data_IF_567980516177
#
_entry.id   IF_567980516177
#
_cell.length_a   1.000
_cell.length_b   1.000
_cell.length_c   1.000
_cell.angle_alpha   90.00
_cell.angle_beta   90.00
_cell.angle_gamma   90.00
#
_symmetry.space_group_name_H-M   'P 1'
#
loop_
_entity.id
_entity.type
_entity.pdbx_description
1 polymer ?
#
# COMPACT_ATOMS: atom_id res chain seq x y z
N UNK A 1 9.10 7.14 -41.32
CA UNK A 1 9.11 5.55 -40.47
C UNK A 1 9.90 5.88 -39.74
N UNK A 2 10.63 6.02 -38.28
CA UNK A 2 10.01 4.72 -37.60
C UNK A 2 9.58 5.26 -36.10
N UNK A 3 8.54 4.87 -35.80
CA UNK A 3 7.54 5.55 -34.43
C UNK A 3 8.11 5.43 -33.49
N UNK A 4 8.46 6.68 -32.35
CA UNK A 4 8.43 6.37 -31.23
C UNK A 4 8.54 5.11 -30.26
N UNK A 5 9.10 4.28 -29.76
CA UNK A 5 9.05 4.07 -29.05
C UNK A 5 8.53 4.91 -27.47
N UNK A 6 6.61 4.54 -27.20
CA UNK A 6 6.33 5.00 -26.48
C UNK A 6 6.88 3.91 -25.18
N UNK A 7 7.81 4.30 -24.57
CA UNK A 7 8.49 3.18 -23.38
C UNK A 7 7.17 3.35 -22.63
N UNK A 8 6.56 2.54 -22.21
CA UNK A 8 5.45 1.99 -21.21
C UNK A 8 5.45 2.93 -19.65
N UNK A 9 4.56 4.15 -20.13
CA UNK A 9 4.72 5.25 -18.70
C UNK A 9 4.29 4.86 -17.54
N UNK A 10 5.44 4.13 -17.19
CA UNK A 10 5.18 3.80 -15.77
C UNK A 10 5.38 4.71 -14.44
N UNK A 11 4.23 5.91 -14.64
CA UNK A 11 4.33 6.80 -13.95
C UNK A 11 4.20 6.97 -12.32
N UNK A 12 4.60 5.56 -12.01
CA UNK A 12 4.31 4.92 -10.50
C UNK A 12 4.77 3.91 -10.82
N UNK A 13 6.36 3.26 -10.61
CA UNK A 13 6.68 2.18 -10.15
C UNK A 13 6.24 2.12 -8.91
N UNK A 14 5.82 1.21 -8.20
CA UNK A 14 5.68 1.23 -6.66
C UNK A 14 7.05 0.53 -6.60
N UNK A 15 8.01 1.24 -6.44
CA UNK A 15 9.27 1.67 -5.74
C UNK A 15 9.62 1.21 -4.57
N UNK A 16 8.53 1.08 -3.52
CA UNK A 16 8.77 1.69 -2.30
C UNK A 16 8.03 0.20 -1.46
N UNK A 17 8.84 -0.46 -1.25
CA UNK A 17 8.87 -1.93 -0.18
C UNK A 17 8.63 -1.61 1.13
N UNK A 18 7.98 -1.47 1.64
CA UNK A 18 7.62 -0.83 3.32
C UNK A 18 7.89 -2.39 4.03
N UNK A 19 9.55 -3.16 4.41
CA UNK A 19 9.68 -3.95 5.30
C UNK A 19 9.67 -3.61 6.55
N UNK A 20 8.36 -4.06 7.21
CA UNK A 20 8.83 -3.58 8.88
C UNK A 20 8.79 -5.14 9.37
N UNK A 21 9.68 -4.64 10.39
CA UNK A 21 9.16 -6.37 11.54
C UNK A 21 8.12 -5.68 12.22
N UNK A 22 7.12 -6.87 12.71
CA UNK A 22 5.86 -6.65 13.44
C UNK A 22 6.38 -8.00 13.59
N UNK A 23 5.58 -7.59 14.82
CA UNK A 23 5.37 -9.06 16.10
C UNK A 23 3.96 -9.62 15.67
N UNK A 24 4.10 -11.09 16.16
CA UNK A 24 2.66 -11.48 15.78
C UNK A 24 1.55 -11.21 16.31
N UNK A 25 1.56 -10.38 17.32
CA UNK A 25 0.48 -9.80 17.86
C UNK A 25 -0.34 -8.94 16.37
N UNK A 26 0.21 -7.88 16.40
CA UNK A 26 0.37 -7.19 15.41
C UNK A 26 -0.05 -7.67 14.08
N UNK A 27 0.49 -8.92 13.51
CA UNK A 27 0.39 -9.10 12.61
C UNK A 27 -1.43 -10.23 12.59
N UNK A 28 -1.44 -10.32 13.85
CA UNK A 28 -2.52 -10.88 13.80
C UNK A 28 -4.08 -9.75 13.92
N UNK A 29 -3.64 -9.02 14.45
CA UNK A 29 -4.65 -7.91 14.49
C UNK A 29 -4.48 -7.27 13.18
N UNK A 30 -3.96 -7.07 12.53
CA UNK A 30 -3.94 -6.91 10.98
C UNK A 30 -4.59 -7.85 10.12
N UNK A 31 -4.14 -9.14 10.10
CA UNK A 31 -5.48 -9.79 9.29
C UNK A 31 -6.46 -9.96 10.00
N UNK A 32 -6.77 -9.74 11.20
CA UNK A 32 -8.33 -9.49 11.82
C UNK A 32 -9.16 -8.17 10.94
N UNK A 33 -8.17 -7.09 10.97
CA UNK A 33 -8.59 -5.96 9.92
C UNK A 33 -8.88 -5.99 9.19
N UNK A 34 -8.09 -6.94 8.08
CA UNK A 34 -7.76 -6.97 6.49
C UNK A 34 -9.01 -8.10 6.44
N UNK A 35 -9.37 -9.35 7.28
CA UNK A 35 -10.28 -9.67 6.99
C UNK A 35 -12.11 -8.94 7.25
N UNK A 36 -12.50 -8.34 8.07
CA UNK A 36 -13.60 -7.24 8.37
C UNK A 36 -13.58 -6.04 6.77
N UNK A 37 -12.58 -5.37 6.82
CA UNK A 37 -12.57 -4.57 5.75
C UNK A 37 -12.45 -5.48 4.38
N UNK A 38 -12.23 -6.60 4.22
CA UNK A 38 -12.18 -7.38 3.20
C UNK A 38 -11.19 -7.03 1.70
N UNK A 39 -10.49 -6.46 2.63
CA UNK A 39 -9.42 -5.56 1.60
C UNK A 39 -7.84 -6.51 1.37
N UNK A 40 -7.07 -6.38 0.45
CA UNK A 40 -5.89 -7.30 0.43
C UNK A 40 -4.94 -6.83 1.77
N UNK A 41 -3.83 -7.38 2.26
CA UNK A 41 -2.90 -6.97 3.00
C UNK A 41 -2.15 -5.50 2.45
N UNK A 42 -1.85 -5.36 1.56
CA UNK A 42 -1.10 -4.67 0.89
C UNK A 42 -2.26 -3.20 0.74
N UNK A 43 -3.39 -3.42 0.43
CA UNK A 43 -4.44 -2.08 0.35
C UNK A 43 -5.01 -1.61 2.25
N UNK A 44 -4.82 -2.69 2.42
CA UNK A 44 -5.01 -2.22 3.89
C UNK A 44 -3.80 -1.64 4.83
N UNK A 45 -2.71 -1.50 4.09
CA UNK A 45 -1.62 -0.63 4.82
C UNK A 45 -1.75 0.40 4.44
N UNK A 46 -2.11 0.51 2.37
CA UNK A 46 -2.09 2.19 2.34
C UNK A 46 -3.00 2.64 2.80
N UNK A 47 -4.57 1.70 2.88
CA UNK A 47 -5.16 3.28 3.36
C UNK A 47 -5.27 4.00 4.75
N UNK A 48 -4.47 2.56 5.59
CA UNK A 48 -4.23 2.74 6.59
C UNK A 48 -3.52 4.23 6.96
N UNK A 49 -2.69 4.18 6.11
CA UNK A 49 -1.25 5.18 6.14
C UNK A 49 -1.95 6.58 5.64
N UNK A 50 -2.85 6.20 4.52
CA UNK A 50 -3.27 7.19 4.49
C UNK A 50 -4.66 7.88 4.94
N UNK A 51 -5.15 7.31 5.64
CA UNK A 51 -6.08 7.99 6.60
C UNK A 51 -5.23 8.18 7.72
N UNK A 52 -4.25 7.84 8.72
CA UNK A 52 -3.43 8.37 9.44
C UNK A 52 -3.49 9.94 8.78
N UNK A 53 -2.47 9.91 7.32
CA UNK A 53 -1.64 10.85 7.07
C UNK A 53 -2.71 12.25 6.92
N UNK A 54 -3.87 11.98 6.70
CA UNK A 54 -5.42 12.66 6.72
C UNK A 54 -5.76 13.13 7.63
N UNK A 55 -5.89 12.14 8.66
CA UNK A 55 -5.85 13.04 10.14
C UNK A 55 -4.54 13.59 10.68
N UNK A 56 -3.39 13.70 10.15
CA UNK A 56 -2.25 14.45 10.76
C UNK A 56 -2.57 15.89 9.77
N UNK A 57 -3.14 16.01 9.22
CA UNK A 57 -2.93 16.92 8.23
C UNK A 57 -4.00 18.26 8.51
N UNK A 58 -4.57 17.46 9.79
CA UNK A 58 -5.49 18.82 10.71
C UNK A 58 -5.17 20.04 11.45
#
# INVERSE_FOLDING_TARGET
MPGKKLGRPTDSPKTFMLRVKMDKETLTELDECCKVERTNRSEFVRRAIHEKYSGLKK
#
